data_IF_886734981111
#
_entry.id   IF_886734981111
#
_cell.length_a   1.000
_cell.length_b   1.000
_cell.length_c   1.000
_cell.angle_alpha   90.00
_cell.angle_beta   90.00
_cell.angle_gamma   90.00
#
_symmetry.space_group_name_H-M   'P 1'
#
loop_
_entity.id
_entity.type
_entity.pdbx_description
1 polymer ?
#
# COMPACT_ATOMS: atom_id res chain seq x y z
N UNK A 1 3.76 -16.89 1.57
CA UNK A 1 2.21 -16.62 0.39
C UNK A 1 1.69 -15.47 0.92
N UNK A 2 1.47 -14.75 1.70
CA UNK A 2 0.89 -14.16 2.45
C UNK A 2 0.65 -12.75 1.50
N UNK A 3 1.32 -12.36 0.61
CA UNK A 3 0.60 -11.38 -0.32
C UNK A 3 -0.06 -12.01 -1.39
N UNK A 4 0.20 -13.60 -1.81
CA UNK A 4 -0.43 -14.82 -2.73
C UNK A 4 -1.55 -14.58 -2.61
N UNK A 5 -2.24 -15.26 -1.07
CA UNK A 5 -3.45 -15.41 -0.47
C UNK A 5 -4.35 -14.16 -0.37
N UNK A 6 -3.85 -12.77 -0.08
CA UNK A 6 -4.14 -11.76 -0.26
C UNK A 6 -4.79 -11.28 -1.74
N UNK A 7 -3.66 -11.24 -2.46
CA UNK A 7 -4.37 -11.06 -4.03
C UNK A 7 -5.49 -11.86 -4.62
N UNK A 8 -5.18 -13.10 -4.38
CA UNK A 8 -6.89 -14.22 -4.84
C UNK A 8 -7.75 -13.63 -3.92
N UNK A 9 -7.69 -13.22 -2.60
CA UNK A 9 -9.00 -13.00 -2.33
C UNK A 9 -9.39 -11.87 -2.32
N UNK A 10 -8.58 -10.34 -2.75
CA UNK A 10 -9.00 -9.05 -3.59
C UNK A 10 -9.63 -9.74 -4.76
N UNK A 11 -8.80 -10.26 -5.75
CA UNK A 11 -8.78 -10.70 -7.21
C UNK A 11 -10.46 -11.24 -6.92
N UNK A 12 -10.98 -12.06 -6.18
CA UNK A 12 -12.14 -13.02 -5.97
C UNK A 12 -13.33 -12.07 -5.63
N UNK A 13 -12.73 -10.85 -4.81
CA UNK A 13 -13.52 -10.11 -4.81
C UNK A 13 -14.04 -8.63 -5.80
N UNK A 14 -13.09 -9.26 -6.64
CA UNK A 14 -13.42 -8.30 -8.02
C UNK A 14 -12.82 -6.49 -7.47
N UNK A 15 -11.67 -6.67 -6.70
CA UNK A 15 -10.90 -5.59 -6.15
C UNK A 15 -9.35 -5.19 -6.76
N UNK A 16 -8.75 -4.68 -6.97
CA UNK A 16 -6.89 -4.34 -7.17
C UNK A 16 -6.40 -4.62 -5.90
N UNK A 17 -5.21 -6.15 -6.13
CA UNK A 17 -4.21 -6.12 -4.60
C UNK A 17 -2.95 -5.12 -5.29
N UNK A 18 -2.59 -4.62 -3.95
CA UNK A 18 -1.15 -3.67 -4.46
C UNK A 18 0.01 -4.45 -4.23
N UNK A 19 1.26 -5.22 -4.73
CA UNK A 19 2.33 -5.99 -4.21
C UNK A 19 3.12 -4.27 -3.89
N UNK A 20 3.72 -4.64 -2.76
CA UNK A 20 4.81 -3.84 -2.37
C UNK A 20 6.47 -4.34 -2.73
N UNK A 21 7.23 -3.11 -3.43
CA UNK A 21 8.74 -3.41 -3.45
C UNK A 21 9.56 -4.55 -2.75
N UNK A 22 8.82 -4.52 -1.39
CA UNK A 22 9.73 -5.27 -0.34
C UNK A 22 8.55 -6.28 0.36
N UNK A 23 8.20 -7.18 -0.70
CA UNK A 23 7.47 -7.73 -0.29
C UNK A 23 7.60 -9.30 -0.19
N UNK A 24 7.80 -10.60 0.71
CA UNK A 24 8.11 -11.25 0.81
C UNK A 24 7.97 -12.44 -0.67
N UNK A 25 6.40 -12.89 -1.26
CA UNK A 25 6.65 -13.13 -2.88
C UNK A 25 6.87 -12.34 -3.96
N UNK A 26 7.65 -12.92 -4.51
CA UNK A 26 8.43 -11.78 -5.93
C UNK A 26 6.97 -11.61 -6.95
N UNK A 27 7.32 -10.21 -7.30
CA UNK A 27 6.17 -10.45 -8.60
C UNK A 27 5.82 -11.63 -9.40
N UNK A 28 6.60 -12.10 -9.50
CA UNK A 28 6.58 -13.45 -10.40
C UNK A 28 5.46 -14.72 -9.89
N UNK A 29 6.14 -14.71 -8.63
CA UNK A 29 4.75 -15.97 -7.71
C UNK A 29 3.68 -15.33 -7.31
N UNK A 30 3.63 -13.89 -7.55
CA UNK A 30 2.15 -13.40 -7.04
C UNK A 30 1.54 -13.50 -8.49
N UNK A 31 2.19 -13.18 -9.46
CA UNK A 31 1.54 -13.40 -11.04
C UNK A 31 1.37 -15.09 -11.42
N UNK A 32 2.00 -15.77 -10.83
CA UNK A 32 1.88 -17.10 -10.87
C UNK A 32 0.83 -17.70 -10.20
N UNK A 33 0.75 -17.45 -9.13
CA UNK A 33 -0.32 -17.94 -7.74
C UNK A 33 -2.01 -17.20 -8.27
N UNK A 34 -1.48 -16.04 -8.12
CA UNK A 34 -2.90 -15.23 -8.52
C UNK A 34 -3.44 -14.58 -9.32
N UNK A 35 -2.75 -14.58 -10.63
CA UNK A 35 -2.83 -14.32 -11.76
C UNK A 35 -2.72 -12.86 -11.38
N UNK A 36 -3.11 -12.28 -13.00
CA UNK A 36 -2.58 -10.72 -13.53
C UNK A 36 -3.31 -9.70 -12.96
N UNK A 37 -3.72 -8.43 -13.44
CA UNK A 37 -3.88 -7.42 -13.40
C UNK A 37 -3.94 -6.50 -11.69
N UNK A 38 -3.14 -7.32 -10.62
CA UNK A 38 -2.61 -6.69 -9.48
C UNK A 38 -1.76 -5.16 -9.95
N UNK A 39 -1.64 -4.53 -9.24
CA UNK A 39 -0.61 -3.39 -8.71
C UNK A 39 0.45 -3.84 -8.25
N UNK A 40 1.67 -2.99 -8.81
CA UNK A 40 2.70 -2.97 -8.27
C UNK A 40 3.47 -1.58 -7.48
N UNK A 41 3.75 -1.84 -6.45
CA UNK A 41 4.09 -0.47 -5.40
C UNK A 41 5.71 -0.27 -5.85
N UNK A 42 6.36 0.53 -6.42
CA UNK A 42 7.32 0.96 -6.69
C UNK A 42 7.96 2.04 -5.72
N UNK A 43 9.35 1.80 -4.84
CA UNK A 43 10.09 2.52 -4.21
C UNK A 43 11.31 3.24 -5.19
N UNK A 44 12.00 4.31 -5.10
CA UNK A 44 13.00 4.64 -6.10
C UNK A 44 14.15 4.52 -5.04
N UNK A 45 14.98 3.41 -5.62
CA UNK A 45 16.01 3.70 -5.03
C UNK A 45 17.14 4.37 -5.87
N UNK A 46 18.70 4.36 -5.20
CA UNK A 46 19.97 4.61 -5.73
C UNK A 46 20.02 4.10 -7.45
N UNK A 47 19.66 2.64 -7.05
CA UNK A 47 20.34 1.58 -8.32
C UNK A 47 18.80 1.72 -9.48
N UNK A 48 19.48 2.76 -10.52
CA UNK A 48 18.71 3.23 -11.39
C UNK A 48 18.18 1.76 -12.46
N UNK A 49 19.40 0.83 -12.55
CA UNK A 49 19.26 -0.39 -13.48
C UNK A 49 17.85 -1.29 -12.56
N UNK A 50 18.25 -1.27 -11.27
CA UNK A 50 17.15 -2.19 -10.48
C UNK A 50 15.59 -1.72 -10.61
N UNK A 51 15.73 -0.20 -10.53
CA UNK A 51 14.26 0.49 -10.55
C UNK A 51 13.96 -0.63 -12.11
N UNK A 52 14.62 -0.49 -13.06
CA UNK A 52 14.49 -0.39 -14.38
C UNK A 52 13.88 -2.35 -14.72
N UNK A 53 14.69 -2.83 -14.12
CA UNK A 53 14.08 -4.49 -14.08
C UNK A 53 12.86 -4.41 -13.33
N UNK A 54 12.79 -3.90 -12.31
CA UNK A 54 11.74 -3.72 -11.29
C UNK A 54 10.29 -3.65 -12.30
N UNK A 55 10.45 -2.60 -12.74
CA UNK A 55 9.23 -2.10 -14.06
C UNK A 55 9.00 -2.92 -15.38
N UNK A 56 10.25 -3.61 -15.60
CA UNK A 56 10.42 -4.71 -17.08
C UNK A 56 9.51 -6.08 -16.01
N UNK A 57 10.13 -6.14 -15.08
CA UNK A 57 9.61 -7.12 -14.54
C UNK A 57 8.08 -7.09 -14.14
N UNK A 58 7.55 -6.17 -13.28
CA UNK A 58 6.00 -5.66 -13.49
C UNK A 58 5.01 -5.77 -14.77
N UNK A 59 6.07 -5.04 -15.49
CA UNK A 59 4.90 -5.02 -16.89
C UNK A 59 5.16 -7.14 -17.06
N UNK A 60 6.05 -7.55 -17.69
CA UNK A 60 6.28 -9.02 -18.11
C UNK A 60 4.87 -9.69 -17.00
N UNK A 61 4.90 -9.50 -15.54
CA UNK A 61 3.74 -10.02 -15.74
C UNK A 61 2.35 -9.68 -15.01
N UNK A 62 2.30 -8.33 -16.25
CA UNK A 62 0.74 -8.36 -16.70
C UNK A 62 0.27 -7.36 -15.30
N UNK A 63 1.03 -6.35 -14.67
CA UNK A 63 0.37 -5.81 -13.66
C UNK A 63 -0.29 -4.24 -14.61
N UNK A 64 -1.47 -3.80 -13.82
CA UNK A 64 -2.59 -2.94 -14.51
C UNK A 64 -1.93 -1.46 -14.47
N UNK A 65 -1.14 -1.86 -13.29
CA UNK A 65 -0.97 -0.16 -12.38
C UNK A 65 0.76 -0.07 -11.86
N UNK A 66 1.52 0.55 -11.95
CA UNK A 66 2.65 1.39 -11.11
C UNK A 66 2.01 2.39 -10.17
N UNK A 67 2.53 1.85 -8.61
CA UNK A 67 2.40 2.95 -7.22
C UNK A 67 3.22 3.45 -7.48
N UNK A 68 4.09 4.32 -7.53
CA UNK A 68 4.90 5.21 -7.07
C UNK A 68 4.46 5.89 -5.71
N UNK A 69 5.66 5.09 -4.29
CA UNK A 69 5.40 6.00 -3.42
C UNK A 69 6.82 7.07 -2.81
N UNK A 70 6.03 8.21 -3.05
CA UNK A 70 7.07 9.41 -2.78
C UNK A 70 7.15 9.53 -1.13
N UNK A 71 6.77 9.23 -0.09
CA UNK A 71 6.52 9.06 1.34
C UNK A 71 7.89 8.48 2.18
N UNK A 72 8.30 7.98 1.53
CA UNK A 72 9.66 7.07 2.54
C UNK A 72 11.28 7.03 1.98
N UNK A 73 11.74 8.13 1.46
CA UNK A 73 12.57 8.25 0.58
C UNK A 73 13.91 8.09 2.40
N UNK A 74 13.23 8.43 3.20
CA UNK A 74 14.07 8.66 4.52
C UNK A 74 13.07 7.70 5.55
N UNK A 75 13.38 6.49 6.46
CA UNK A 75 12.43 5.64 7.17
C UNK A 75 12.08 6.43 8.22
N UNK A 76 10.75 6.54 8.86
CA UNK A 76 10.24 7.06 9.87
C UNK A 76 10.58 6.45 11.24
N UNK A 77 11.11 6.35 11.93
CA UNK A 77 11.51 5.95 13.20
C UNK A 77 10.09 5.38 14.09
N UNK A 78 9.98 3.66 13.93
CA UNK A 78 9.28 3.27 14.49
C UNK A 78 9.93 2.54 15.83
N UNK A 79 9.28 2.90 17.05
CA UNK A 79 10.05 2.81 18.40
C UNK A 79 10.07 1.37 18.46
N UNK A 80 8.64 0.41 18.58
CA UNK A 80 8.39 -1.03 18.36
C UNK A 80 9.21 -1.49 17.79
N UNK A 81 9.69 -1.65 16.46
CA UNK A 81 10.34 -1.90 15.40
C UNK A 81 12.00 -2.27 16.22
N UNK A 82 12.38 -1.31 16.74
CA UNK A 82 13.68 -0.86 17.33
C UNK A 82 14.06 -1.93 18.58
N UNK A 83 12.89 -1.34 19.55
CA UNK A 83 12.96 -1.83 20.87
C UNK A 83 12.63 -3.70 20.84
N UNK A 84 12.15 -4.45 19.22
CA UNK A 84 12.38 -5.61 19.23
C UNK A 84 12.80 -6.35 18.52
N UNK A 85 13.65 -5.64 17.68
CA UNK A 85 14.67 -6.05 16.84
C UNK A 85 13.93 -6.68 15.72
N UNK A 86 13.34 -5.79 15.00
CA UNK A 86 12.57 -6.47 13.95
C UNK A 86 13.51 -6.65 12.79
N UNK A 87 13.03 -8.00 12.60
CA UNK A 87 13.83 -8.63 11.28
C UNK A 87 12.93 -9.55 10.40
N UNK A 88 13.30 -9.45 9.41
CA UNK A 88 12.86 -11.01 8.13
C UNK A 88 14.69 -11.74 7.75
N UNK A 89 14.46 -12.84 8.31
CA UNK A 89 13.41 -13.80 9.49
C UNK A 89 13.65 -12.98 10.47
N UNK A 90 12.94 -13.61 12.00
CA UNK A 90 13.02 -12.71 13.16
C UNK A 90 14.52 -13.50 13.76
N UNK A 91 15.01 -12.13 14.60
CA UNK A 91 15.96 -12.87 14.86
C UNK A 91 15.67 -13.66 16.97
N UNK A 92 16.25 -14.79 16.49
CA UNK A 92 16.22 -15.61 17.82
C UNK A 92 16.57 -14.92 19.13
N UNK A 93 16.59 -14.36 19.70
CA UNK A 93 16.61 -13.43 21.27
C UNK A 93 15.72 -14.58 22.19
N UNK A 94 16.69 -15.09 22.86
CA UNK A 94 15.30 -15.49 23.89
C UNK A 94 13.96 -14.92 24.17
N UNK A 95 13.83 -13.53 24.42
CA UNK A 95 12.84 -13.19 24.21
C UNK A 95 11.75 -13.21 23.10
N UNK A 96 12.20 -13.11 21.57
CA UNK A 96 11.85 -14.15 21.06
C UNK A 96 11.50 -14.98 20.61
N UNK A 97 12.40 -16.25 21.31
CA UNK A 97 12.02 -17.35 21.14
C UNK A 97 11.04 -18.09 22.33
N UNK A 98 11.30 -17.50 23.25
CA UNK A 98 9.78 -17.29 24.38
C UNK A 98 8.42 -16.36 24.04
N UNK A 99 8.48 -15.85 22.89
CA UNK A 99 6.86 -15.12 22.64
C UNK A 99 6.98 -16.16 21.25
N UNK A 100 7.45 -16.65 20.66
CA UNK A 100 7.18 -17.27 19.50
C UNK A 100 6.52 -18.76 19.95
N UNK A 101 7.20 -18.99 20.97
CA UNK A 101 6.50 -20.62 21.53
C UNK A 101 5.29 -20.57 22.35
N UNK A 102 5.13 -19.35 22.58
CA UNK A 102 3.54 -19.32 23.16
C UNK A 102 2.47 -19.13 22.14
N UNK A 103 3.28 -19.29 20.71
CA UNK A 103 2.19 -18.72 19.19
C UNK A 103 2.62 -20.37 18.49
N UNK A 104 2.31 -21.51 19.13
CA UNK A 104 2.15 -22.63 18.13
C UNK A 104 1.96 -23.19 16.81
N UNK A 105 0.77 -22.52 16.88
CA UNK A 105 0.16 -21.87 15.47
C UNK A 105 0.93 -21.69 14.19
N UNK A 106 1.28 -20.09 15.03
CA UNK A 106 2.52 -19.41 13.86
C UNK A 106 3.54 -19.97 13.65
N UNK A 107 4.30 -20.34 14.89
CA UNK A 107 5.38 -20.95 14.81
C UNK A 107 5.51 -22.35 13.82
N UNK A 108 4.41 -23.17 13.56
CA UNK A 108 4.14 -24.30 12.83
C UNK A 108 4.19 -23.72 11.38
N UNK A 109 3.08 -22.59 11.07
CA UNK A 109 2.85 -21.85 9.33
C UNK A 109 4.17 -21.75 9.08
N UNK A 110 5.17 -20.80 9.74
CA UNK A 110 6.18 -20.22 9.25
C UNK A 110 7.13 -21.94 9.58
N UNK A 111 7.54 -22.41 10.18
CA UNK A 111 8.34 -23.77 9.52
C UNK A 111 7.89 -24.27 7.85
N UNK A 112 6.85 -24.20 7.77
CA UNK A 112 6.19 -24.71 6.45
C UNK A 112 6.44 -23.89 5.08
N UNK A 113 6.51 -22.12 5.98
CA UNK A 113 6.79 -21.42 4.59
C UNK A 113 8.26 -21.60 3.75
N UNK A 114 7.97 -21.44 2.43
CA UNK A 114 9.16 -21.50 1.39
C UNK A 114 9.71 -19.99 1.60
N UNK A 115 9.03 -19.29 1.30
CA UNK A 115 9.41 -17.73 1.20
C UNK A 115 9.72 -17.29 2.49
N UNK A 116 10.85 -16.92 2.76
CA UNK A 116 11.39 -16.51 3.99
C UNK A 116 12.21 -14.91 3.38
N UNK A 117 12.38 -14.36 2.31
CA UNK A 117 13.09 -13.37 2.05
C UNK A 117 12.08 -12.63 1.35
N UNK A 118 12.75 -11.06 0.95
CA UNK A 118 12.31 -10.48 -0.02
C UNK A 118 12.15 -10.86 -1.40
N UNK A 119 11.25 -11.40 -2.30
CA UNK A 119 11.71 -11.92 -3.20
C UNK A 119 11.53 -10.84 -4.48
N UNK A 120 11.53 -9.81 -3.94
CA UNK A 120 11.74 -9.21 -5.51
C UNK A 120 13.29 -7.87 -4.85
N UNK A 121 13.84 -8.27 -4.07
CA UNK A 121 15.22 -7.88 -3.67
C UNK A 121 16.27 -8.70 -3.54
N UNK A 122 16.08 -10.30 -3.27
CA UNK A 122 17.07 -10.95 -3.09
C UNK A 122 17.52 -11.60 -4.32
N UNK A 123 18.68 -11.77 -4.72
CA UNK A 123 18.95 -12.19 -5.96
C UNK A 123 18.63 -11.20 -7.22
N UNK A 124 18.41 -10.19 -7.13
CA UNK A 124 18.27 -9.18 -8.28
C UNK A 124 18.54 -7.63 -7.86
N UNK A 125 19.43 -7.33 -6.83
CA UNK A 125 20.21 -6.14 -6.46
C UNK A 125 21.61 -6.85 -6.20
N UNK A 126 22.88 -6.10 -6.98
CA UNK A 126 24.21 -6.18 -6.47
C UNK A 126 24.90 -6.01 -4.96
N UNK A 127 25.59 -7.15 -4.32
CA UNK A 127 26.22 -6.31 -2.91
C UNK A 127 25.53 -7.03 -2.14
N UNK A 128 24.24 -8.24 -2.00
CA UNK A 128 23.39 -8.43 -1.11
C UNK A 128 23.67 -9.94 -0.49
N UNK A 129 24.99 -10.08 0.19
CA UNK A 129 25.59 -10.88 0.81
C UNK A 129 25.07 -11.95 1.94
N UNK A 130 24.25 -11.12 2.79
CA UNK A 130 24.16 -11.22 4.08
C UNK A 130 22.75 -10.37 4.74
N UNK A 131 22.01 -11.15 4.98
CA UNK A 131 20.04 -11.06 4.86
C UNK A 131 20.17 -10.50 6.21
N UNK A 132 21.35 -10.35 7.23
CA UNK A 132 20.79 -9.52 8.77
C UNK A 132 20.76 -8.66 8.30
N UNK A 133 21.17 -7.26 7.16
CA UNK A 133 21.36 -6.20 7.18
C UNK A 133 20.27 -5.22 6.46
N UNK A 134 19.40 -6.42 5.83
CA UNK A 134 18.39 -5.87 4.73
C UNK A 134 17.16 -5.06 5.62
N UNK A 135 17.32 -4.42 6.33
CA UNK A 135 16.74 -2.90 6.88
C UNK A 135 17.78 -2.04 6.94
N UNK A 136 18.88 -2.10 7.27
CA UNK A 136 20.60 -1.05 6.87
C UNK A 136 20.17 -1.31 5.37
N UNK A 137 20.34 -1.88 4.63
CA UNK A 137 20.29 -1.73 3.16
C UNK A 137 19.30 -0.97 2.21
N UNK A 138 18.06 -1.81 2.91
CA UNK A 138 16.80 -0.87 2.37
C UNK A 138 16.80 1.12 2.82
N UNK A 139 17.78 0.71 3.84
CA UNK A 139 17.42 2.68 4.64
C UNK A 139 18.75 3.21 3.80
N UNK A 140 19.86 2.36 3.49
CA UNK A 140 20.70 3.03 2.43
C UNK A 140 20.40 3.32 0.60
N UNK A 141 19.69 2.66 0.56
CA UNK A 141 19.46 2.05 -1.12
C UNK A 141 18.33 3.39 -1.65
N UNK A 142 17.08 3.78 -0.38
CA UNK A 142 16.36 4.28 -1.18
C UNK A 142 17.33 6.14 -1.07
N UNK A 143 16.88 6.43 -2.09
CA UNK A 143 17.10 7.36 -2.67
C UNK A 143 16.52 9.06 -2.32
N UNK A 144 17.56 9.94 -1.85
CA UNK A 144 16.59 11.56 -1.03
C UNK A 144 16.78 12.22 -1.98
N UNK A 145 17.38 12.05 -2.73
CA UNK A 145 17.09 12.64 -4.44
C UNK A 145 15.97 12.84 -5.18
N UNK A 146 14.97 11.68 -4.62
CA UNK A 146 13.68 12.06 -5.70
C UNK A 146 13.17 12.96 -6.12
N UNK A 147 13.12 13.35 -7.38
CA UNK A 147 12.29 15.01 -7.96
C UNK A 147 11.53 14.45 -8.90
N UNK A 148 10.91 15.22 -8.95
CA UNK A 148 9.14 14.85 -10.39
C UNK A 148 10.13 14.77 -12.06
N UNK A 149 11.46 14.92 -11.95
CA UNK A 149 11.83 14.67 -13.32
C UNK A 149 12.05 12.75 -13.10
N UNK A 150 12.33 12.22 -12.28
CA UNK A 150 12.67 10.94 -11.94
C UNK A 150 11.07 10.26 -12.27
N UNK A 151 9.95 10.93 -11.80
CA UNK A 151 8.53 10.58 -11.74
C UNK A 151 8.15 10.70 -12.93
N UNK A 152 8.79 11.60 -13.89
CA UNK A 152 8.52 11.86 -15.50
C UNK A 152 9.17 10.65 -16.22
N UNK A 153 10.39 10.20 -15.58
CA UNK A 153 11.13 9.26 -16.10
C UNK A 153 10.38 7.78 -15.91
N UNK A 154 10.16 7.49 -14.89
CA UNK A 154 9.72 6.17 -13.96
C UNK A 154 8.07 6.25 -15.16
N UNK A 155 7.13 6.99 -15.46
CA UNK A 155 6.20 7.13 -15.99
C UNK A 155 6.41 6.73 -17.84
N UNK A 156 7.02 7.47 -18.16
CA UNK A 156 7.90 7.49 -19.75
C UNK A 156 8.10 5.80 -20.02
N UNK A 157 9.07 5.79 -18.78
CA UNK A 157 9.96 3.64 -18.84
C UNK A 157 8.13 3.08 -18.56
N UNK A 158 7.50 3.48 -17.86
CA UNK A 158 5.90 2.27 -17.47
C UNK A 158 5.13 1.89 -18.54
N UNK A 159 4.92 3.07 -18.87
CA UNK A 159 4.35 3.60 -20.50
C UNK A 159 2.66 2.82 -19.99
N UNK A 160 2.22 2.72 -19.13
CA UNK A 160 0.95 2.23 -18.36
C UNK A 160 0.25 3.38 -17.56
N UNK A 161 -0.83 2.60 -16.56
CA UNK A 161 -0.88 3.48 -15.34
C UNK A 161 -0.68 3.98 -14.60
N UNK A 162 -0.14 5.24 -14.14
CA UNK A 162 0.79 6.01 -13.07
C UNK A 162 -0.11 6.22 -11.87
N UNK A 163 0.09 5.83 -10.40
CA UNK A 163 -0.47 6.41 -9.22
C UNK A 163 0.34 6.78 -8.75
N UNK A 164 0.71 8.29 -7.88
CA UNK A 164 1.48 8.67 -6.98
C UNK A 164 0.47 8.59 -5.57
N UNK A 165 1.61 8.24 -4.68
CA UNK A 165 1.15 7.90 -3.17
C UNK A 165 2.00 8.25 -1.92
N UNK A 166 1.23 9.34 -1.30
CA UNK A 166 2.06 10.36 -0.37
C UNK A 166 1.97 11.31 0.07
N UNK A 167 0.96 12.14 -1.19
CA UNK A 167 0.42 13.39 -1.34
C UNK A 167 0.10 13.58 -0.02
N UNK A 168 0.36 14.96 0.61
CA UNK A 168 -0.74 15.72 1.46
C UNK A 168 -0.84 17.11 1.82
N UNK A 169 -0.95 17.17 0.36
CA UNK A 169 -1.01 19.19 0.22
C UNK A 169 -1.00 19.10 -1.35
N UNK A 170 -1.60 20.28 -1.37
CA UNK A 170 -2.20 21.53 -2.70
C UNK A 170 -0.87 21.18 -3.65
N UNK A 171 0.12 21.92 -2.95
CA UNK A 171 1.19 21.82 -3.65
C UNK A 171 1.91 20.84 -4.99
N UNK A 172 1.90 19.29 -4.09
CA UNK A 172 2.35 18.26 -4.44
C UNK A 172 1.25 17.78 -5.33
N UNK A 173 -0.35 17.99 -4.87
CA UNK A 173 -1.04 16.94 -6.10
C UNK A 173 -1.08 18.16 -7.36
N UNK A 174 -0.97 19.36 -7.10
CA UNK A 174 -0.74 20.19 -8.68
C UNK A 174 0.34 19.71 -9.44
N UNK A 175 1.52 19.13 -8.85
CA UNK A 175 3.14 18.37 -9.36
C UNK A 175 2.06 17.28 -10.12
N UNK A 176 1.60 16.26 -9.17
CA UNK A 176 1.15 15.25 -9.64
C UNK A 176 0.04 15.37 -10.90
N UNK A 177 -0.65 16.07 -10.92
CA UNK A 177 -1.10 16.37 -12.07
C UNK A 177 -0.44 16.93 -13.31
N UNK A 178 0.80 17.90 -12.89
CA UNK A 178 1.63 18.06 -13.87
C UNK A 178 2.27 16.70 -14.51
N UNK A 179 2.81 16.13 -13.81
CA UNK A 179 3.77 15.03 -14.30
C UNK A 179 2.49 13.98 -15.14
N UNK A 180 1.36 14.21 -15.54
CA UNK A 180 0.71 13.71 -16.08
C UNK A 180 0.45 11.96 -15.84
N UNK A 181 0.40 11.72 -14.02
CA UNK A 181 -0.42 10.61 -13.56
C UNK A 181 -1.45 10.23 -13.21
N UNK A 182 -1.78 9.49 -13.60
CA UNK A 182 -3.16 8.88 -14.06
C UNK A 182 -3.96 8.94 -12.79
N UNK A 183 -3.60 8.51 -12.01
CA UNK A 183 -4.03 9.19 -10.59
C UNK A 183 -3.10 9.58 -8.98
N UNK A 184 -3.79 10.01 -8.43
CA UNK A 184 -2.65 10.42 -6.70
C UNK A 184 -3.66 9.98 -5.69
N UNK A 185 -2.59 9.24 -4.21
CA UNK A 185 -3.27 8.86 -2.81
C UNK A 185 -2.85 9.75 -1.94
N UNK A 186 -4.09 10.11 -1.47
CA UNK A 186 -3.40 11.06 -0.18
C UNK A 186 -3.74 9.94 0.99
N UNK A 187 -2.18 10.24 1.59
CA UNK A 187 -1.67 9.13 2.30
C UNK A 187 -0.96 9.94 3.40
N UNK A 188 -0.38 9.49 4.78
CA UNK A 188 0.42 9.52 5.35
C UNK A 188 1.41 8.86 5.93
N UNK A 189 1.14 7.11 5.01
CA UNK A 189 1.95 5.89 4.94
C UNK A 189 1.30 5.20 6.55
N UNK A 190 0.18 5.54 6.67
CA UNK A 190 -0.32 4.73 7.85
C UNK A 190 0.22 5.47 9.13
N UNK A 191 0.43 6.66 9.36
CA UNK A 191 0.82 7.12 10.18
C UNK A 191 2.30 6.52 10.90
N UNK A 192 3.20 6.64 9.76
CA UNK A 192 4.49 5.28 9.87
C UNK A 192 6.24 5.90 9.53
N UNK A 193 5.61 7.36 9.51
CA UNK A 193 6.86 8.27 8.59
C UNK A 193 6.95 9.39 8.85
N UNK A 194 5.84 10.62 9.09
CA UNK A 194 6.06 11.86 10.04
C UNK A 194 5.11 11.65 10.69
N UNK A 195 5.54 11.42 12.14
CA UNK A 195 4.63 11.62 13.45
C UNK A 195 4.49 13.18 13.89
N UNK A 196 3.08 13.60 13.73
CA UNK A 196 2.39 14.66 13.85
C UNK A 196 1.96 15.20 12.27
N UNK A 197 1.98 14.21 11.29
CA UNK A 197 1.50 14.84 9.88
C UNK A 197 0.29 14.41 9.84
N UNK A 198 -1.03 15.60 9.26
CA UNK A 198 -2.40 15.49 9.17
C UNK A 198 -2.78 14.10 8.82
N UNK A 199 -3.95 13.66 9.42
CA UNK A 199 -4.52 12.39 8.69
C UNK A 199 -4.87 12.61 7.45
N UNK A 200 -4.90 11.46 6.31
CA UNK A 200 -5.16 11.46 5.17
C UNK A 200 -6.90 12.29 5.06
N UNK A 201 -7.68 12.00 5.71
CA UNK A 201 -9.18 12.08 5.64
C UNK A 201 -8.93 14.03 5.74
N UNK A 202 -8.16 14.66 6.49
CA UNK A 202 -7.83 15.83 7.01
C UNK A 202 -7.58 16.55 5.56
N UNK A 203 -6.53 15.88 4.82
CA UNK A 203 -5.87 16.66 4.03
C UNK A 203 -6.82 16.77 2.52
N UNK A 204 -7.80 15.62 2.20
CA UNK A 204 -8.31 15.14 1.18
C UNK A 204 -9.39 16.12 0.27
N UNK A 205 -9.98 16.76 1.06
CA UNK A 205 -11.15 17.66 0.43
C UNK A 205 -10.14 18.94 -0.27
N UNK A 206 -9.03 20.02 0.92
CA UNK A 206 -8.20 20.64 -0.05
C UNK A 206 -8.07 20.32 -1.50
N UNK A 207 -6.96 18.96 -1.85
CA UNK A 207 -6.41 18.15 -2.78
C UNK A 207 -8.08 18.13 -3.46
N UNK A 208 -9.16 17.62 -3.27
CA UNK A 208 -10.30 17.37 -4.32
C UNK A 208 -10.50 18.78 -4.37
N UNK A 209 -10.64 19.90 -3.82
CA UNK A 209 -11.04 20.93 -4.91
C UNK A 209 -10.44 21.80 -5.79
N UNK A 210 -8.72 21.66 -5.44
CA UNK A 210 -7.86 21.59 -6.29
C UNK A 210 -7.62 21.18 -6.96
N UNK A 211 -7.79 19.59 -7.42
CA UNK A 211 -7.37 19.38 -8.75
C UNK A 211 -8.23 17.76 -8.68
N UNK A 212 -9.71 17.76 -8.06
CA UNK A 212 -10.24 16.32 -8.30
C UNK A 212 -10.91 16.53 -10.01
N UNK A 213 -10.73 17.67 -10.51
CA UNK A 213 -11.77 17.49 -12.11
C UNK A 213 -10.41 17.73 -13.09
N UNK A 214 -9.19 17.12 -12.48
CA UNK A 214 -8.01 16.85 -13.38
C UNK A 214 -7.54 15.52 -13.59
N UNK A 215 -7.38 15.08 -11.91
CA UNK A 215 -6.85 13.77 -11.46
C UNK A 215 -7.77 12.74 -10.87
N UNK A 216 -7.64 11.61 -10.92
CA UNK A 216 -8.48 10.62 -10.16
C UNK A 216 -7.32 10.51 -8.62
N UNK A 217 -8.63 10.84 -7.68
CA UNK A 217 -8.06 11.04 -6.08
C UNK A 217 -8.35 9.56 -5.61
N UNK A 218 -7.70 8.94 -4.84
CA UNK A 218 -7.29 8.13 -4.06
C UNK A 218 -7.22 8.36 -2.42
N UNK A 219 -7.35 7.49 -1.37
CA UNK A 219 -6.53 7.61 -0.16
C UNK A 219 -6.99 6.59 0.77
N UNK A 220 -5.53 6.52 1.59
CA UNK A 220 -5.40 5.40 2.13
C UNK A 220 -5.32 6.24 3.94
N UNK A 221 -4.86 5.56 5.29
CA UNK A 221 -5.07 5.52 5.89
C UNK A 221 -6.02 6.22 6.90
N UNK A 222 -6.39 5.29 8.71
CA UNK A 222 -7.08 4.99 9.20
C UNK A 222 -8.50 3.66 8.76
N UNK A 223 -9.07 3.88 7.24
CA UNK A 223 -10.19 3.11 7.21
C UNK A 223 -10.33 1.47 7.39
N UNK A 224 -11.07 1.29 8.12
CA UNK A 224 -11.22 -0.19 8.97
C UNK A 224 -12.81 -0.08 8.83
N UNK A 225 -13.63 0.61 8.59
CA UNK A 225 -15.35 0.11 8.22
C UNK A 225 -16.12 0.71 7.28
N UNK A 226 -16.76 0.03 6.42
CA UNK A 226 -17.60 0.50 4.99
C UNK A 226 -18.03 2.14 5.49
N UNK A 227 -18.81 2.63 6.76
CA UNK A 227 -18.15 3.70 6.62
C UNK A 227 -17.13 4.74 6.80
N UNK A 228 -16.23 4.56 7.00
CA UNK A 228 -14.65 5.00 7.12
C UNK A 228 -14.76 5.27 5.01
N UNK A 229 -14.91 4.26 4.05
CA UNK A 229 -14.98 4.36 2.64
C UNK A 229 -16.20 5.44 2.31
N UNK A 230 -17.09 4.93 3.12
CA UNK A 230 -18.03 6.00 2.51
C UNK A 230 -18.14 7.50 2.88
N UNK A 231 -17.54 7.71 3.75
CA UNK A 231 -17.49 9.21 4.06
C UNK A 231 -15.78 9.89 3.22
N UNK A 232 -15.42 8.85 2.80
CA UNK A 232 -14.03 9.46 2.13
C UNK A 232 -14.44 9.49 0.97
N UNK A 233 -15.54 8.75 0.01
CA UNK A 233 -16.11 9.08 -1.03
C UNK A 233 -16.98 10.39 -0.93
N UNK A 234 -17.83 9.95 -0.28
CA UNK A 234 -18.50 11.84 0.12
C UNK A 234 -17.53 12.80 -0.09
N UNK A 235 -16.47 13.18 -0.26
CA UNK A 235 -15.23 14.06 0.15
C UNK A 235 -14.48 13.82 -0.86
N UNK A 236 -14.96 13.06 -2.08
CA UNK A 236 -14.41 13.24 -3.39
C UNK A 236 -13.61 12.48 -3.81
N UNK A 237 -13.27 11.25 -2.46
CA UNK A 237 -11.97 9.92 -2.80
C UNK A 237 -13.23 9.08 -4.09
N UNK A 238 -12.24 8.49 -5.52
CA UNK A 238 -12.87 7.65 -6.26
C UNK A 238 -12.44 6.31 -5.69
N UNK A 239 -11.76 5.46 -4.91
CA UNK A 239 -11.66 4.90 -4.14
C UNK A 239 -10.54 4.80 -2.75
N UNK A 240 -10.62 3.85 -2.01
CA UNK A 240 -9.79 4.02 -1.28
C UNK A 240 -8.87 2.76 -0.78
N UNK A 241 -7.32 2.53 -0.18
CA UNK A 241 -6.89 1.55 0.50
C UNK A 241 -7.22 0.91 1.67
N UNK A 242 -7.17 -0.14 1.89
CA UNK A 242 -6.74 -0.85 3.26
C UNK A 242 -5.43 -1.21 3.11
N UNK A 243 -4.75 -1.19 4.65
CA UNK A 243 -2.95 -1.86 4.68
C UNK A 243 -3.28 -2.89 6.11
N UNK A 244 -3.55 -2.45 7.10
CA UNK A 244 -3.33 -2.91 8.35
C UNK A 244 -4.87 -4.16 8.39
N UNK A 245 -5.85 -4.06 8.00
CA UNK A 245 -7.25 -4.63 8.20
C UNK A 245 -6.86 -5.87 7.49
N UNK A 246 -6.11 -5.84 6.23
CA UNK A 246 -6.16 -7.05 5.45
C UNK A 246 -5.24 -7.96 6.34
N UNK A 247 -4.08 -7.13 6.44
CA UNK A 247 -3.22 -8.10 7.11
C UNK A 247 -3.10 -8.75 8.64
N UNK A 248 -4.75 -8.01 9.28
CA UNK A 248 -4.92 -8.53 10.59
C UNK A 248 -5.86 -10.03 10.19
N UNK A 249 -6.74 -9.79 8.68
CA UNK A 249 -7.32 -11.04 8.22
C UNK A 249 -6.56 -11.83 7.86
N UNK A 250 -5.32 -11.70 7.72
CA UNK A 250 -4.24 -12.65 6.70
C UNK A 250 -3.61 -13.51 8.31
N UNK A 251 -3.22 -12.85 8.77
CA UNK A 251 -2.82 -13.06 10.11
C UNK A 251 -3.81 -14.07 11.24
N UNK A 252 -5.13 -14.07 10.94
CA UNK A 252 -5.93 -14.50 11.61
C UNK A 252 -6.35 -16.40 11.28
N UNK A 253 -6.40 -16.00 9.75
CA UNK A 253 -7.37 -17.15 8.92
C UNK A 253 -6.59 -17.36 7.36
N UNK A 254 -5.50 -16.59 7.18
CA UNK A 254 -4.61 -16.36 5.74
C UNK A 254 -5.70 -15.71 4.47
N UNK A 255 -6.17 -16.28 3.49
CA UNK A 255 -6.91 -16.28 2.36
C UNK A 255 -8.32 -15.77 3.28
N UNK A 256 -8.93 -16.91 3.77
CA UNK A 256 -10.29 -16.59 4.48
C UNK A 256 -10.67 -15.63 5.13
N UNK A 257 -9.27 -14.87 6.10
CA UNK A 257 -9.42 -13.81 6.76
C UNK A 257 -9.30 -12.97 6.01
N UNK A 258 -8.71 -13.03 5.23
CA UNK A 258 -8.17 -11.61 4.12
C UNK A 258 -9.71 -11.36 3.22
N UNK A 259 -10.33 -12.60 2.71
CA UNK A 259 -12.32 -12.51 2.01
C UNK A 259 -12.93 -12.17 3.18
N UNK A 260 -12.78 -12.22 4.26
CA UNK A 260 -13.67 -11.79 5.36
C UNK A 260 -13.55 -10.68 5.53
N UNK A 261 -12.28 -10.33 6.08
CA UNK A 261 -12.35 -8.77 6.03
C UNK A 261 -12.77 -7.49 5.30
N UNK A 262 -12.87 -8.55 3.96
CA UNK A 262 -13.23 -7.45 2.52
C UNK A 262 -14.48 -7.22 2.92
N UNK A 263 -15.62 -9.00 3.17
CA UNK A 263 -16.95 -8.83 3.16
C UNK A 263 -16.95 -8.15 3.94
N UNK A 264 -16.82 -8.12 5.22
CA UNK A 264 -17.64 -6.63 6.19
C UNK A 264 -17.52 -5.71 6.06
N UNK A 265 -16.27 -4.65 4.95
CA UNK A 265 -16.26 -3.83 4.82
C UNK A 265 -17.34 -3.36 3.58
N UNK A 266 -17.48 -4.36 2.74
CA UNK A 266 -18.48 -4.28 1.63
C UNK A 266 -19.98 -4.20 2.14
N UNK A 267 -20.11 -5.05 3.18
CA UNK A 267 -21.44 -5.42 3.90
C UNK A 267 -22.01 -4.05 4.76
N UNK A 268 -21.04 -3.23 5.44
CA UNK A 268 -20.84 -2.21 6.08
C UNK A 268 -21.34 -0.81 5.35
N UNK A 269 -20.84 -1.00 4.30
CA UNK A 269 -20.88 -0.17 3.22
C UNK A 269 -22.40 0.11 2.82
N UNK A 270 -22.23 -1.37 1.85
CA UNK A 270 -23.84 -1.22 1.32
C UNK A 270 -24.94 -1.26 2.12
N UNK A 271 -24.77 -1.28 3.84
CA UNK A 271 -25.71 -1.07 4.83
C UNK A 271 -25.98 0.53 4.73
N UNK A 272 -24.31 1.13 5.17
CA UNK A 272 -24.30 2.41 5.36
C UNK A 272 -24.77 3.25 4.42
N UNK A 273 -24.97 2.98 2.94
CA UNK A 273 -25.39 3.60 1.84
C UNK A 273 -26.78 3.38 2.14
N UNK A 274 -27.42 2.42 2.56
CA UNK A 274 -28.68 2.31 2.38
C UNK A 274 -29.38 3.06 3.42
N UNK A 275 -29.08 3.69 4.49
CA UNK A 275 -29.27 4.02 5.82
C UNK A 275 -29.09 6.03 5.12
N UNK A 276 -28.28 6.31 4.30
CA UNK A 276 -28.05 7.49 3.50
C UNK A 276 -28.93 7.36 2.25
N UNK A 277 -30.01 7.07 1.89
CA UNK A 277 -30.72 6.40 1.15
C UNK A 277 -29.98 6.50 -0.49
N UNK A 278 -28.95 6.20 -0.57
CA UNK A 278 -27.81 5.60 -1.78
C UNK A 278 -28.04 4.41 -2.13
N UNK A 279 -28.34 4.47 -3.63
CA UNK A 279 -28.58 2.51 -4.14
C UNK A 279 -26.96 3.15 -5.17
N UNK A 280 -26.58 3.82 -5.77
CA UNK A 280 -25.69 4.07 -6.33
C UNK A 280 -24.33 5.09 -5.38
N UNK A 281 -23.21 4.39 -5.80
CA UNK A 281 -22.09 5.20 -4.83
C UNK A 281 -21.51 6.03 -5.60
N UNK A 282 -21.74 6.01 -6.81
CA UNK A 282 -21.45 7.26 -7.89
C UNK A 282 -22.12 8.82 -7.73
N UNK A 283 -23.67 8.41 -7.32
CA UNK A 283 -23.99 9.63 -6.37
C UNK A 283 -23.69 10.49 -4.92
N UNK A 284 -22.96 9.22 -4.56
CA UNK A 284 -22.60 10.01 -3.10
C UNK A 284 -21.62 10.92 -3.20
N UNK A 285 -22.16 12.07 -2.33
CA UNK A 285 -21.67 13.60 -2.03
C UNK A 285 -21.38 13.87 -0.73
N UNK A 286 -20.48 15.26 -0.29
CA UNK A 286 -20.80 15.74 1.11
C UNK A 286 -22.09 16.12 1.49
N UNK A 287 -23.24 16.39 0.84
CA UNK A 287 -24.67 16.28 1.30
C UNK A 287 -25.04 15.16 2.30
N UNK A 288 -24.53 13.98 2.51
CA UNK A 288 -24.48 12.58 3.14
C UNK A 288 -23.77 13.39 4.71
N UNK A 289 -22.83 14.34 4.39
CA UNK A 289 -22.52 14.35 5.57
C UNK A 289 -22.66 15.48 6.68
N UNK A 290 -23.23 15.69 8.13
CA UNK A 290 -23.61 16.84 8.34
C UNK A 290 -22.76 17.85 8.99
N UNK A 291 -22.96 19.30 8.03
CA UNK A 291 -22.31 20.70 8.03
C UNK A 291 -21.27 20.69 9.60
N UNK A 292 -19.99 20.99 9.28
CA UNK A 292 -19.34 20.99 10.56
C UNK A 292 -18.70 19.73 11.24
N UNK A 293 -18.87 18.31 10.97
CA UNK A 293 -18.73 17.67 11.16
C UNK A 293 -17.34 16.77 10.42
N UNK A 294 -16.78 17.27 9.16
CA UNK A 294 -16.29 16.82 8.55
C UNK A 294 -14.83 18.19 8.21
N UNK A 295 -13.74 17.65 7.83
CA UNK A 295 -12.90 18.67 7.60
C UNK A 295 -13.06 19.26 6.30
N UNK A 296 -12.79 20.80 6.37
CA UNK A 296 -13.13 21.54 5.04
C UNK A 296 -11.78 21.97 4.89
#
# INVERSE_FOLDING_TARGET
DGEILAARAAKNMGIPFTLSTMSICSIEDVAHHAGDGFWFQLYVMKDRAFIERLIDRAKAARCSALVLTLDLQILGQRHKDLKNGLSAPPKLTLANMVNIATKPRWAMGMLRTKRRQFGNIVGHVSGVADMSSLGEWTAKQFDPALNWGDVEWIKQRWGGKLILKGIQDVEDAKLAVASGADALIVSNHGGRQLDGAQSSIEALPSIVDAVGGQIEIHMDGGIRSGQDVLKARALGARGVYIGRPFLYGLGAMGEAGVAKCLEIIHRELDLTMAFCGHTDIETVDKSILLPGTYPT
#
